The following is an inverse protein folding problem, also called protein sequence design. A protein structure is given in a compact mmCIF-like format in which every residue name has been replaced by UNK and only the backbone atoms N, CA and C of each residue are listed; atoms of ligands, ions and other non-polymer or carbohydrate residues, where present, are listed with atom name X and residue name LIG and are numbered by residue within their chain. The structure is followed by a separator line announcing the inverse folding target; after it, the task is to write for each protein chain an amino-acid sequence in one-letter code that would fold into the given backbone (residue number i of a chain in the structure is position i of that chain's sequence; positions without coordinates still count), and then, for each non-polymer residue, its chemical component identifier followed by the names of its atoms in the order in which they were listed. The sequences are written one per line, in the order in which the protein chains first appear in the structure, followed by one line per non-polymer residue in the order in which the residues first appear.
data_IF_654761573725
#
_entry.id   IF_654761573725
#
_cell.length_a   1.000
_cell.length_b   1.000
_cell.length_c   1.000
_cell.angle_alpha   90.00
_cell.angle_beta   90.00
_cell.angle_gamma   90.00
#
_symmetry.space_group_name_H-M   'P 1'
#
loop_
_entity.id
_entity.type
_entity.pdbx_description
1 polymer ?
#
# COMPACT_ATOMS: atom_id res chain seq x y z
N UNK A 1 -13.14 23.57 64.29
CA UNK A 1 -13.24 23.47 62.94
C UNK A 1 -12.33 22.81 61.84
N UNK A 2 -12.38 21.44 61.32
CA UNK A 2 -11.18 20.93 60.85
C UNK A 2 -11.37 21.33 59.36
N UNK A 3 -9.72 21.17 58.98
CA UNK A 3 -9.09 21.62 57.45
C UNK A 3 -9.28 20.50 56.85
N UNK A 4 -10.07 20.62 55.94
CA UNK A 4 -9.73 19.45 54.74
C UNK A 4 -8.55 19.85 53.61
N UNK A 5 -7.12 19.57 53.86
CA UNK A 5 -6.39 19.57 52.74
C UNK A 5 -6.56 18.97 51.51
N UNK A 6 -6.84 19.43 50.15
CA UNK A 6 -6.99 18.50 49.21
C UNK A 6 -5.36 18.04 48.76
N UNK A 7 -5.25 17.14 48.88
CA UNK A 7 -3.40 17.10 48.26
C UNK A 7 -3.81 16.61 46.38
N UNK A 8 -3.31 17.61 45.97
CA UNK A 8 -3.48 17.66 44.04
C UNK A 8 -2.59 16.19 43.63
N UNK A 9 -2.94 15.65 43.51
CA UNK A 9 -2.19 14.57 42.82
C UNK A 9 -2.06 14.86 41.38
N UNK A 10 -0.96 15.19 40.84
CA UNK A 10 -0.65 15.10 39.59
C UNK A 10 -0.64 13.58 38.82
N UNK A 11 -1.22 13.72 37.83
CA UNK A 11 -1.43 12.27 37.31
C UNK A 11 0.09 12.05 36.55
N UNK A 12 0.71 11.14 36.71
CA UNK A 12 2.17 10.81 36.23
C UNK A 12 2.11 10.65 34.93
N UNK A 13 2.69 11.77 33.84
CA UNK A 13 2.79 11.86 32.55
C UNK A 13 3.50 10.53 32.10
N UNK A 14 2.19 9.75 31.15
CA UNK A 14 2.48 8.78 30.99
C UNK A 14 3.47 8.96 29.38
N UNK A 15 4.84 7.76 29.59
CA UNK A 15 5.94 8.08 28.51
C UNK A 15 5.49 8.11 26.96
N UNK A 16 5.55 8.93 26.08
CA UNK A 16 5.07 8.67 24.87
C UNK A 16 5.88 7.25 23.95
N UNK A 17 4.90 6.23 23.11
CA UNK A 17 5.27 5.27 22.58
C UNK A 17 6.79 5.57 22.15
N UNK A 18 8.11 4.93 22.25
CA UNK A 18 9.35 4.75 21.37
C UNK A 18 8.89 5.16 19.85
N UNK A 19 9.02 6.24 19.13
CA UNK A 19 8.51 6.09 17.83
C UNK A 19 9.96 5.30 16.53
N UNK A 20 8.63 4.23 15.83
CA UNK A 20 9.99 3.41 15.06
C UNK A 20 10.81 4.13 14.83
N UNK A 21 12.29 3.52 14.30
CA UNK A 21 13.32 4.61 13.70
C UNK A 21 12.71 4.49 12.39
N UNK A 22 12.60 5.92 11.43
CA UNK A 22 12.77 6.13 10.21
C UNK A 22 13.14 5.19 9.45
N UNK A 23 12.16 4.11 8.33
CA UNK A 23 12.79 2.88 7.69
C UNK A 23 13.54 3.67 6.77
N UNK A 24 15.26 3.58 6.78
CA UNK A 24 16.09 4.23 5.82
C UNK A 24 15.74 3.87 4.56
N UNK A 25 15.00 2.97 3.87
CA UNK A 25 15.06 2.25 2.52
C UNK A 25 13.61 2.29 1.98
N UNK A 26 12.93 3.42 2.88
CA UNK A 26 11.36 3.63 2.28
C UNK A 26 10.96 4.63 0.84
N UNK A 27 12.22 5.07 0.67
CA UNK A 27 12.18 5.97 -0.40
C UNK A 27 13.63 6.08 -1.03
N UNK A 28 13.49 5.68 -2.11
CA UNK A 28 14.66 5.93 -3.06
C UNK A 28 14.94 7.01 -3.12
N UNK A 29 16.13 8.13 -2.82
CA UNK A 29 16.40 8.85 -3.05
C UNK A 29 16.77 9.25 -4.26
N UNK A 30 16.77 8.54 -5.51
CA UNK A 30 17.77 8.78 -6.82
C UNK A 30 16.49 8.46 -7.63
N UNK A 31 15.85 7.79 -7.76
CA UNK A 31 14.58 7.02 -8.95
C UNK A 31 13.32 7.03 -8.58
N UNK A 32 12.72 8.19 -9.17
CA UNK A 32 11.15 7.62 -7.97
C UNK A 32 10.50 8.04 -9.33
N UNK A 33 9.02 7.34 -9.08
CA UNK A 33 8.41 7.29 -10.27
C UNK A 33 7.92 8.80 -10.67
N UNK A 34 7.33 9.42 -9.71
CA UNK A 34 6.76 10.40 -9.67
C UNK A 34 7.80 11.89 -10.84
N UNK A 35 9.16 11.59 -10.89
CA UNK A 35 10.04 11.99 -11.66
C UNK A 35 9.31 11.60 -13.51
N UNK A 36 8.94 10.60 -13.33
CA UNK A 36 8.62 10.08 -15.02
C UNK A 36 7.19 11.24 -15.79
N UNK A 37 7.40 11.57 -16.87
CA UNK A 37 6.59 12.83 -17.09
C UNK A 37 5.60 12.00 -17.76
N UNK A 38 4.32 11.86 -17.05
CA UNK A 38 2.74 11.15 -17.46
C UNK A 38 2.73 11.28 -18.96
N UNK A 39 3.66 11.22 -20.04
CA UNK A 39 3.28 11.33 -21.46
C UNK A 39 2.91 10.24 -22.21
N UNK A 40 1.88 10.03 -23.17
CA UNK A 40 1.35 8.80 -23.25
C UNK A 40 2.77 7.89 -24.48
N UNK A 41 3.84 8.87 -24.70
CA UNK A 41 4.85 8.51 -25.88
C UNK A 41 6.08 7.78 -25.13
N UNK A 42 5.85 7.71 -23.69
CA UNK A 42 7.66 6.85 -23.42
C UNK A 42 7.18 6.46 -21.83
N UNK A 43 6.94 5.12 -21.92
CA UNK A 43 7.24 4.10 -20.89
C UNK A 43 7.71 3.00 -21.17
N UNK A 44 9.03 3.00 -22.06
CA UNK A 44 9.50 1.89 -22.18
C UNK A 44 10.19 1.23 -20.99
N UNK A 45 11.05 2.64 -20.17
CA UNK A 45 11.74 2.15 -18.93
C UNK A 45 10.70 2.15 -17.30
N UNK A 46 9.89 2.01 -17.48
CA UNK A 46 8.96 1.53 -15.99
C UNK A 46 9.37 0.72 -15.58
N UNK A 47 9.27 -0.43 -15.84
CA UNK A 47 9.59 -1.55 -15.33
C UNK A 47 10.73 -2.05 -14.44
N UNK A 48 11.88 -1.52 -15.07
CA UNK A 48 13.39 -1.25 -14.09
C UNK A 48 13.24 -0.59 -13.36
N UNK A 49 12.79 0.75 -13.68
CA UNK A 49 12.89 1.86 -12.55
C UNK A 49 11.95 1.74 -11.36
N UNK A 50 10.50 0.59 -11.76
CA UNK A 50 9.91 0.64 -10.56
C UNK A 50 10.19 -0.83 -10.07
N UNK A 51 10.96 -1.70 -10.39
CA UNK A 51 11.95 -2.50 -9.56
C UNK A 51 12.99 -2.37 -9.47
N UNK A 52 13.70 -1.11 -9.37
CA UNK A 52 14.34 -0.96 -8.46
C UNK A 52 14.12 0.08 -7.37
N UNK A 53 13.12 1.03 -7.69
CA UNK A 53 11.95 1.67 -6.75
C UNK A 53 11.26 1.26 -5.53
N UNK A 54 10.93 -0.48 -6.16
CA UNK A 54 10.34 -1.50 -5.16
C UNK A 54 11.36 -2.54 -4.72
N UNK A 55 12.68 -2.86 -4.91
CA UNK A 55 13.66 -3.45 -4.70
C UNK A 55 14.23 -3.51 -3.15
N UNK A 56 13.47 -2.49 -2.22
CA UNK A 56 13.64 -2.81 -0.86
C UNK A 56 12.09 -3.13 -0.10
N UNK A 57 11.24 -3.22 -1.04
CA UNK A 57 10.07 -3.67 -1.00
C UNK A 57 10.15 -5.04 0.01
N UNK A 58 9.80 -5.38 0.65
CA UNK A 58 9.26 -7.01 1.21
C UNK A 58 8.08 -7.22 0.43
N UNK A 59 8.25 -8.41 -0.60
CA UNK A 59 7.26 -9.02 -1.45
C UNK A 59 7.11 -10.22 -0.67
N UNK A 60 6.08 -10.97 -1.03
CA UNK A 60 5.69 -12.28 -0.42
C UNK A 60 5.69 -12.27 0.92
N UNK A 61 5.08 -11.22 1.62
CA UNK A 61 5.17 -11.51 3.37
C UNK A 61 4.42 -12.40 3.61
N UNK A 62 4.74 -13.15 4.40
CA UNK A 62 3.74 -14.45 4.81
C UNK A 62 2.76 -13.66 5.91
N UNK A 63 1.39 -13.90 5.72
CA UNK A 63 0.27 -14.10 6.21
C UNK A 63 -0.14 -12.58 5.98
N UNK A 64 0.63 -11.89 5.35
CA UNK A 64 0.09 -10.44 4.45
C UNK A 64 -1.64 -10.20 4.15
N UNK A 65 -1.81 -11.27 3.39
CA UNK A 65 -3.57 -11.04 2.58
C UNK A 65 -4.23 -11.34 3.64
N UNK A 66 -4.29 -12.64 4.82
CA UNK A 66 -4.99 -12.83 5.72
C UNK A 66 -5.05 -11.43 6.85
N UNK A 67 -3.87 -10.97 7.36
CA UNK A 67 -3.52 -9.13 8.46
C UNK A 67 -4.17 -8.68 7.73
N UNK A 68 -3.98 -8.31 6.21
CA UNK A 68 -4.63 -6.55 5.56
C UNK A 68 -5.95 -7.41 5.30
N UNK A 69 -6.66 -8.32 4.51
CA UNK A 69 -7.45 -8.18 3.93
C UNK A 69 -9.02 -9.60 4.70
N UNK A 70 -8.36 -10.49 6.15
CA UNK A 70 -9.21 -11.22 6.76
C UNK A 70 -10.50 -10.95 7.21
N UNK A 71 -10.44 -9.32 7.37
CA UNK A 71 -11.58 -8.74 7.81
C UNK A 71 -12.88 -8.86 6.96
N UNK A 72 -12.14 -8.52 5.69
CA UNK A 72 -13.17 -8.16 4.59
C UNK A 72 -13.60 -9.46 3.74
N UNK A 73 -15.08 -9.88 4.55
CA UNK A 73 -16.08 -10.20 4.02
C UNK A 73 -16.02 -10.37 2.59
N UNK A 74 -16.10 -11.71 1.98
CA UNK A 74 -16.87 -12.08 0.36
C UNK A 74 -15.46 -11.31 -0.41
N UNK A 75 -14.25 -10.91 -0.39
CA UNK A 75 -13.32 -10.33 -0.67
C UNK A 75 -13.10 -11.00 -2.02
N UNK A 76 -12.51 -12.59 -1.76
CA UNK A 76 -12.09 -13.31 -2.44
C UNK A 76 -13.57 -13.65 -3.59
N UNK A 77 -14.22 -13.69 -3.17
CA UNK A 77 -15.61 -14.08 -3.91
C UNK A 77 -15.70 -12.63 -5.35
N UNK A 78 -15.67 -11.46 -4.88
CA UNK A 78 -15.85 -10.14 -5.36
C UNK A 78 -15.38 -10.24 -6.57
N UNK A 79 -13.77 -10.41 -5.66
CA UNK A 79 -12.09 -10.43 -6.85
C UNK A 79 -12.01 -11.33 -7.96
N UNK A 80 -12.62 -12.72 -7.78
CA UNK A 80 -12.52 -13.44 -9.05
C UNK A 80 -13.87 -13.15 -9.47
N UNK A 81 -15.32 -12.76 -9.49
CA UNK A 81 -16.43 -12.59 -10.12
C UNK A 81 -15.75 -11.23 -10.64
N UNK A 82 -15.26 -9.87 -10.44
CA UNK A 82 -14.67 -9.01 -11.29
C UNK A 82 -13.76 -9.21 -12.42
N UNK A 83 -12.34 -10.01 -11.79
CA UNK A 83 -11.13 -10.85 -12.56
C UNK A 83 -12.14 -11.64 -13.69
N UNK A 84 -13.25 -12.49 -13.80
CA UNK A 84 -13.79 -13.31 -14.89
C UNK A 84 -14.01 -12.14 -15.39
N UNK A 85 -15.08 -11.16 -15.44
CA UNK A 85 -15.90 -10.49 -16.15
C UNK A 85 -14.97 -9.46 -16.96
N UNK A 86 -14.05 -9.11 -16.42
CA UNK A 86 -12.96 -8.62 -17.28
C UNK A 86 -11.76 -9.43 -17.80
N UNK A 87 -11.59 -10.57 -17.88
CA UNK A 87 -10.95 -11.57 -18.95
C UNK A 87 -12.21 -11.89 -20.11
N UNK A 88 -13.12 -12.10 -20.04
CA UNK A 88 -14.42 -12.25 -20.63
C UNK A 88 -14.25 -11.20 -21.20
N UNK A 89 -14.50 -9.77 -20.71
CA UNK A 89 -14.34 -8.46 -21.47
C UNK A 89 -13.52 -8.51 -22.18
N UNK A 90 -12.07 -8.64 -22.12
CA UNK A 90 -11.11 -8.93 -23.00
C UNK A 90 -10.79 -9.72 -24.29
N UNK A 91 -11.46 -11.02 -23.95
CA UNK A 91 -11.69 -12.26 -24.64
C UNK A 91 -12.49 -12.11 -26.03
N UNK A 92 -13.46 -10.60 -25.67
CA UNK A 92 -14.87 -10.02 -26.55
C UNK A 92 -14.22 -8.80 -27.51
N UNK A 93 -13.34 -8.03 -26.62
CA UNK A 93 -12.50 -6.99 -27.49
C UNK A 93 -11.36 -7.69 -28.38
N UNK A 94 -10.70 -9.04 -28.17
CA UNK A 94 -10.11 -9.72 -29.13
C UNK A 94 -10.67 -10.25 -30.12
N UNK A 95 -11.76 -10.34 -30.44
CA UNK A 95 -12.93 -10.76 -31.64
C UNK A 95 -12.98 -9.53 -32.44
N UNK A 96 -12.58 -8.64 -32.25
CA UNK A 96 -12.66 -7.12 -33.07
C UNK A 96 -11.20 -6.14 -33.32
N UNK A 97 -10.97 -6.80 -34.19
CA UNK A 97 -9.96 -6.27 -35.53
C UNK A 97 -8.84 -5.19 -34.88
N UNK A 98 -7.54 -5.89 -34.60
CA UNK A 98 -6.61 -4.72 -35.40
C UNK A 98 -5.92 -5.18 -36.27
N UNK A 99 -6.75 -5.98 -37.19
CA UNK A 99 -6.64 -5.76 -39.03
C UNK A 99 -7.23 -5.45 -39.72
N UNK A 100 -6.78 -4.01 -39.79
CA UNK A 100 -7.42 -2.60 -40.58
C UNK A 100 -6.52 -1.92 -41.31
#
# INVERSE_FOLDING_TARGET
MRSFGIKSTQPRRKPRPPRPPPYVEQTPYSCSTSMISNSHERRDDIDPVLKEELSSIYTDVPGFEEALFGGVKDLEKAGTAVFHRFIEGMILLQGNSWLA
#
